data_IF_802867126774
#
_entry.id   IF_802867126774
#
_cell.length_a   1.000
_cell.length_b   1.000
_cell.length_c   1.000
_cell.angle_alpha   90.00
_cell.angle_beta   90.00
_cell.angle_gamma   90.00
#
_symmetry.space_group_name_H-M   'P 1'
#
loop_
_entity.id
_entity.type
_entity.pdbx_description
1 polymer ?
#
# COMPACT_ATOMS: atom_id res chain seq x y z
N UNK A 1 -4.76 5.99 -5.93
CA UNK A 1 -4.98 4.35 -6.28
C UNK A 1 -5.72 3.68 -4.93
N UNK A 2 -6.36 2.71 -5.55
CA UNK A 2 -7.52 1.78 -4.38
C UNK A 2 -7.16 0.33 -4.87
N UNK A 3 -6.67 -0.45 -4.08
CA UNK A 3 -6.85 -1.86 -3.77
C UNK A 3 -7.58 -2.05 -2.96
N UNK A 4 -8.48 -3.41 -4.18
CA UNK A 4 -9.75 -4.45 -2.85
C UNK A 4 -8.45 -5.67 -1.68
N UNK A 5 -9.20 -5.52 -0.50
CA UNK A 5 -8.73 -6.78 0.12
C UNK A 5 -9.69 -7.61 0.90
N UNK A 6 -9.72 -8.77 0.38
CA UNK A 6 -10.62 -9.67 1.11
C UNK A 6 -9.93 -10.95 1.69
N UNK A 7 -10.34 -11.00 2.80
CA UNK A 7 -9.91 -11.76 4.06
C UNK A 7 -11.02 -13.19 4.75
N UNK A 8 -10.33 -14.18 4.73
CA UNK A 8 -11.47 -15.29 5.31
C UNK A 8 -11.38 -15.33 6.67
N UNK A 9 -10.36 -15.02 7.66
CA UNK A 9 -10.22 -15.02 9.07
C UNK A 9 -9.46 -13.89 9.50
N UNK A 10 -9.83 -14.09 11.02
CA UNK A 10 -9.12 -13.00 11.76
C UNK A 10 -8.36 -13.28 11.84
N UNK A 11 -7.35 -12.03 11.39
CA UNK A 11 -5.85 -12.17 11.39
C UNK A 11 -5.06 -10.97 11.56
N UNK A 12 -3.91 -10.33 11.57
CA UNK A 12 -2.93 -9.46 10.75
C UNK A 12 -2.26 -10.02 9.73
N UNK A 13 -2.51 -8.69 8.49
CA UNK A 13 -2.21 -9.29 7.02
C UNK A 13 -1.04 -8.86 6.94
N UNK A 14 0.30 -9.43 6.22
CA UNK A 14 0.98 -8.49 5.43
C UNK A 14 0.57 -8.08 4.50
N UNK A 15 1.11 -6.58 3.88
CA UNK A 15 0.82 -6.21 2.65
C UNK A 15 1.92 -5.72 2.13
N UNK A 16 2.11 -6.67 0.56
CA UNK A 16 3.27 -5.86 0.09
C UNK A 16 3.07 -5.32 -1.49
N UNK A 17 3.70 -3.99 -1.06
CA UNK A 17 3.28 -3.03 -2.43
C UNK A 17 4.29 -3.46 -3.46
N UNK A 18 3.58 -3.40 -4.77
CA UNK A 18 4.79 -3.98 -6.11
C UNK A 18 4.98 -2.08 -6.58
N UNK A 19 5.97 -1.72 -6.54
CA UNK A 19 6.37 -0.08 -7.59
C UNK A 19 7.15 0.36 -7.85
N UNK A 20 7.51 0.84 -8.73
CA UNK A 20 7.97 1.72 -9.93
C UNK A 20 8.11 3.01 -9.37
N UNK A 21 9.31 3.37 -8.97
CA UNK A 21 9.90 5.43 -8.84
C UNK A 21 11.22 5.31 -9.93
N UNK A 22 10.58 5.81 -10.88
CA UNK A 22 11.42 6.47 -11.65
C UNK A 22 12.39 7.58 -11.07
N UNK A 23 12.00 8.60 -10.92
CA UNK A 23 12.34 9.86 -10.07
C UNK A 23 13.95 9.15 -9.55
N UNK A 24 14.87 10.46 -9.26
CA UNK A 24 16.00 10.49 -8.10
C UNK A 24 16.00 10.72 -7.04
N UNK A 25 14.91 10.93 -6.44
CA UNK A 25 14.66 10.93 -4.81
C UNK A 25 13.55 9.75 -4.43
N UNK A 26 13.60 10.01 -3.03
CA UNK A 26 11.98 8.96 -2.73
C UNK A 26 11.14 9.72 -2.62
N UNK A 27 10.08 9.06 -3.08
CA UNK A 27 8.58 9.90 -2.86
C UNK A 27 8.22 9.31 -1.57
N UNK A 28 7.14 11.05 -1.43
CA UNK A 28 6.17 9.99 0.06
C UNK A 28 5.23 10.15 -0.01
N UNK A 29 5.10 8.94 0.17
CA UNK A 29 3.26 8.08 -0.13
C UNK A 29 2.52 8.58 1.33
N UNK A 30 1.41 8.66 1.37
CA UNK A 30 0.56 8.17 2.31
C UNK A 30 0.22 7.10 2.16
N UNK A 31 -0.76 6.09 3.14
CA UNK A 31 -0.69 4.55 2.77
C UNK A 31 -2.34 4.71 3.94
N UNK A 32 -3.52 4.79 3.23
CA UNK A 32 -4.84 4.23 3.95
C UNK A 32 -5.07 2.66 4.21
N UNK A 33 -4.95 2.56 4.92
CA UNK A 33 -5.69 1.05 5.71
C UNK A 33 -6.98 1.45 5.40
N UNK A 34 -8.48 1.04 5.36
CA UNK A 34 -9.89 1.50 5.04
C UNK A 34 -10.58 0.18 5.06
N UNK A 35 -11.87 0.35 6.44
CA UNK A 35 -12.65 -1.02 6.17
C UNK A 35 -13.34 -0.63 4.75
N UNK A 36 -14.27 -1.66 4.12
CA UNK A 36 -15.05 -1.02 3.14
C UNK A 36 -15.89 -0.22 3.13
N UNK A 37 -16.37 0.31 4.02
CA UNK A 37 -17.43 2.02 4.31
C UNK A 37 -16.16 3.05 4.12
N UNK A 38 -14.92 2.84 4.21
CA UNK A 38 -14.23 3.89 4.47
C UNK A 38 -13.81 4.39 5.47
N UNK A 39 -13.93 3.94 6.63
CA UNK A 39 -13.39 4.19 7.84
C UNK A 39 -12.05 4.28 7.51
N UNK A 40 -11.23 5.26 8.05
CA UNK A 40 -10.00 4.78 7.67
C UNK A 40 -9.49 4.16 9.40
N UNK A 41 -8.99 2.54 9.47
CA UNK A 41 -8.57 1.97 10.33
C UNK A 41 -7.36 2.14 10.84
N UNK A 42 -6.25 2.79 9.51
CA UNK A 42 -4.25 2.88 9.89
C UNK A 42 -4.35 3.89 8.69
N UNK A 43 -3.45 4.91 9.17
CA UNK A 43 -2.73 5.55 7.74
C UNK A 43 -1.16 5.42 8.48
N UNK A 44 -0.61 5.88 7.29
CA UNK A 44 1.25 5.23 7.57
C UNK A 44 1.35 6.39 6.46
N UNK A 45 3.02 6.76 6.64
CA UNK A 45 3.31 7.37 6.09
C UNK A 45 4.87 6.77 5.45
N UNK A 46 4.96 6.65 4.27
CA UNK A 46 5.86 5.35 3.44
C UNK A 46 6.86 6.72 2.84
N UNK A 47 7.80 5.93 2.32
CA UNK A 47 8.77 6.57 1.30
C UNK A 47 9.45 6.03 0.34
N UNK A 48 8.59 5.54 -0.80
CA UNK A 48 8.82 4.90 -1.93
C UNK A 48 10.72 5.40 -2.41
N UNK A 49 11.53 4.67 -2.63
CA UNK A 49 12.75 5.01 -2.73
C UNK A 49 12.59 4.91 -4.28
N UNK A 50 13.64 5.49 -5.18
CA UNK A 50 13.96 5.19 -6.55
C UNK A 50 14.05 3.90 -6.80
N UNK A 51 13.46 3.16 -8.07
CA UNK A 51 13.84 1.97 -8.62
C UNK A 51 15.27 2.20 -9.59
N UNK A 52 15.97 0.95 -9.66
CA UNK A 52 16.75 0.92 -10.90
C UNK A 52 15.82 0.90 -12.12
N UNK A 53 16.38 1.00 -13.19
CA UNK A 53 16.15 1.22 -14.49
C UNK A 53 15.68 -0.31 -14.78
N UNK A 54 14.24 -0.20 -15.51
CA UNK A 54 13.33 -1.70 -15.66
C UNK A 54 13.43 -2.77 -14.38
N UNK A 55 13.30 -2.31 -12.95
CA UNK A 55 13.03 -3.22 -12.08
C UNK A 55 11.57 -2.32 -11.33
N UNK A 56 11.85 -3.28 -10.27
CA UNK A 56 10.53 -3.07 -9.46
C UNK A 56 10.99 -2.74 -8.05
N UNK A 57 10.98 -2.22 -7.08
CA UNK A 57 11.24 -2.31 -5.54
C UNK A 57 9.55 -2.57 -5.20
N UNK A 58 10.03 -3.25 -3.81
CA UNK A 58 8.83 -3.70 -3.08
C UNK A 58 8.57 -2.84 -1.36
N UNK A 59 7.72 -2.23 -1.10
CA UNK A 59 7.60 -1.43 -0.08
C UNK A 59 6.53 -2.98 0.80
N UNK A 60 6.61 -3.17 2.11
CA UNK A 60 6.12 -4.22 2.95
C UNK A 60 5.48 -3.58 4.28
N UNK A 61 4.26 -3.63 4.19
CA UNK A 61 3.20 -3.02 5.56
C UNK A 61 2.49 -4.52 5.98
N UNK A 62 1.58 -3.62 6.94
CA UNK A 62 0.58 -4.67 7.23
C UNK A 62 -0.55 -3.83 8.01
N UNK A 63 -1.62 -4.23 8.28
CA UNK A 63 -3.50 -3.78 8.73
C UNK A 63 -2.88 -2.95 9.77
N UNK A 64 -1.82 -3.58 10.99
CA UNK A 64 -1.69 -2.60 11.97
C UNK A 64 -2.25 -3.35 13.36
N UNK A 65 -2.91 -3.75 12.90
CA UNK A 65 -3.89 -4.67 13.99
C UNK A 65 -4.31 -6.08 13.43
N UNK A 66 -4.97 -7.09 14.21
CA UNK A 66 -5.74 -8.04 13.54
C UNK A 66 -7.27 -7.87 13.03
N UNK A 67 -7.69 -8.27 11.87
CA UNK A 67 -8.76 -7.63 11.36
C UNK A 67 -9.68 -8.82 11.34
N UNK A 68 -11.17 -8.35 11.41
CA UNK A 68 -12.01 -9.71 11.09
C UNK A 68 -11.91 -10.04 9.75
N UNK A 69 -12.60 -11.49 9.20
CA UNK A 69 -12.99 -11.59 8.05
C UNK A 69 -13.84 -10.68 7.26
N UNK A 70 -13.52 -10.47 5.77
CA UNK A 70 -14.39 -9.34 5.32
C UNK A 70 -13.35 -8.79 4.39
N UNK A 71 -14.06 -7.38 3.63
CA UNK A 71 -13.26 -6.91 2.28
C UNK A 71 -13.21 -5.25 3.03
N UNK A 72 -11.39 -5.02 2.36
CA UNK A 72 -11.20 -3.77 3.04
C UNK A 72 -10.67 -3.44 1.64
N UNK A 73 -9.92 -1.98 2.01
CA UNK A 73 -9.32 -1.35 1.17
C UNK A 73 -7.64 -1.08 2.19
N UNK A 74 -6.80 -1.01 0.67
CA UNK A 74 -5.54 0.17 1.11
C UNK A 74 -5.50 1.14 -0.16
N UNK A 75 -5.62 2.09 0.32
CA UNK A 75 -5.55 3.46 -0.42
C UNK A 75 -4.37 4.06 -0.67
N UNK A 76 -3.64 4.08 -1.91
CA UNK A 76 -1.91 4.77 -1.76
C UNK A 76 -2.34 6.44 -2.63
N UNK A 77 -1.60 7.10 -1.51
CA UNK A 77 -1.34 8.78 -2.25
C UNK A 77 -0.22 8.98 -2.32
N UNK A 78 -0.08 9.31 -3.24
CA UNK A 78 1.65 10.14 -3.24
C UNK A 78 1.04 11.53 -3.02
N UNK A 79 2.00 12.19 -2.11
CA UNK A 79 1.87 13.09 -1.43
C UNK A 79 2.65 14.70 -2.21
N UNK A 80 3.28 14.15 -3.75
CA UNK A 80 3.80 14.90 -4.41
C UNK A 80 3.30 14.31 -5.98
N UNK A 81 3.11 15.31 -7.13
CA UNK A 81 2.68 15.38 -8.23
C UNK A 81 3.90 14.41 -9.41
N UNK A 82 4.22 13.20 -9.11
CA UNK A 82 5.10 12.78 -9.39
C UNK A 82 4.90 11.52 -9.91
N UNK A 83 5.70 11.36 -10.54
CA UNK A 83 5.45 9.95 -11.36
C UNK A 83 5.84 8.09 -10.55
N UNK A 84 4.93 8.09 -10.03
CA UNK A 84 4.75 6.60 -9.45
C UNK A 84 3.87 5.99 -9.62
N UNK A 85 4.69 4.80 -10.23
CA UNK A 85 3.63 3.31 -10.94
C UNK A 85 3.51 2.33 -9.53
N UNK A 86 2.40 1.75 -9.83
CA UNK A 86 2.19 1.18 -9.31
C UNK A 86 1.52 -0.72 -10.19
N UNK A 87 2.25 -1.82 -9.87
CA UNK A 87 1.79 -3.22 -10.32
C UNK A 87 1.04 -3.93 -9.36
N UNK A 88 1.18 -3.85 -8.45
CA UNK A 88 0.87 -5.17 -7.61
C UNK A 88 0.57 -4.52 -6.13
N UNK A 89 -0.65 -5.55 -5.53
CA UNK A 89 -0.54 -5.30 -4.13
C UNK A 89 -0.32 -7.16 -3.75
N UNK A 90 0.55 -7.89 -3.06
CA UNK A 90 0.06 -8.74 -2.09
C UNK A 90 -0.26 -9.05 -0.93
N UNK A 91 -1.17 -10.05 -0.49
CA UNK A 91 -1.69 -9.99 1.20
C UNK A 91 -1.60 -11.61 1.51
N UNK A 92 -1.09 -11.51 2.67
CA UNK A 92 -0.09 -12.57 3.66
C UNK A 92 -1.14 -12.70 4.60
#
# INVERSE_FOLDING_TARGET
>A
MEFSIAVGVADTYSLTIKYHNPNDKPLKVKLDFLSADGVIMKTELAEFVPTKEGKWNYYNTNTGSMINAGSYKLRVIATENKDLFIDALDVQ
#
